data_IF_417285880162
#
_entry.id   IF_417285880162
#
_cell.length_a   1.000
_cell.length_b   1.000
_cell.length_c   1.000
_cell.angle_alpha   90.00
_cell.angle_beta   90.00
_cell.angle_gamma   90.00
#
_symmetry.space_group_name_H-M   'P 1'
#
loop_
_entity.id
_entity.type
_entity.pdbx_description
1 polymer ?
#
# COMPACT_ATOMS: atom_id res chain seq x y z
N UNK A 1 49.70 -11.20 -36.00
CA UNK A 1 50.17 -11.38 -34.77
C UNK A 1 50.57 -13.02 -34.66
N UNK A 2 51.75 -13.54 -34.95
CA UNK A 2 52.65 -14.14 -34.78
C UNK A 2 52.43 -14.76 -33.22
N UNK A 3 51.50 -16.29 -33.83
CA UNK A 3 50.85 -16.60 -32.14
C UNK A 3 51.92 -17.50 -31.29
N UNK A 4 53.15 -17.84 -31.94
CA UNK A 4 53.71 -18.28 -31.26
C UNK A 4 54.83 -17.09 -29.83
N UNK A 5 55.20 -15.88 -31.04
CA UNK A 5 55.73 -14.37 -30.17
C UNK A 5 55.14 -13.94 -29.80
N UNK A 6 53.52 -13.68 -30.26
CA UNK A 6 52.89 -12.35 -29.74
C UNK A 6 53.24 -10.97 -30.31
N UNK A 7 53.90 -10.89 -31.51
CA UNK A 7 54.86 -9.88 -31.95
C UNK A 7 53.69 -9.44 -32.74
N UNK A 8 53.40 -8.15 -33.17
CA UNK A 8 52.94 -7.60 -34.23
C UNK A 8 53.27 -6.96 -34.85
N UNK A 9 53.85 -6.99 -35.95
CA UNK A 9 54.17 -6.04 -37.06
C UNK A 9 53.31 -5.67 -37.74
N UNK A 10 53.54 -4.13 -37.69
CA UNK A 10 52.76 -3.17 -37.65
C UNK A 10 53.08 -2.66 -40.02
N UNK A 11 52.64 -3.52 -40.59
CA UNK A 11 52.63 -3.62 -41.91
C UNK A 11 52.16 -2.53 -43.04
N UNK A 12 51.46 -1.50 -42.54
CA UNK A 12 51.51 -0.17 -42.85
C UNK A 12 50.87 0.88 -41.72
N UNK A 13 51.32 2.14 -41.66
CA UNK A 13 50.44 3.11 -40.70
C UNK A 13 50.05 4.13 -41.56
N UNK A 14 49.09 4.66 -41.71
CA UNK A 14 48.14 5.53 -42.60
C UNK A 14 48.93 7.34 -42.33
N UNK A 15 48.97 8.10 -43.09
CA UNK A 15 49.67 9.83 -43.00
C UNK A 15 48.60 10.48 -42.32
N UNK A 16 47.30 9.92 -41.78
CA UNK A 16 45.96 10.83 -41.46
C UNK A 16 46.15 11.05 -40.49
N UNK A 17 46.45 12.10 -39.34
CA UNK A 17 46.78 12.62 -38.47
C UNK A 17 45.54 12.18 -36.85
N UNK A 18 44.37 11.81 -37.40
CA UNK A 18 43.12 11.30 -36.42
C UNK A 18 42.61 10.27 -36.55
N UNK A 19 42.25 9.31 -35.59
CA UNK A 19 41.99 7.78 -36.05
C UNK A 19 40.56 8.05 -34.91
N UNK A 20 39.49 7.63 -35.62
CA UNK A 20 38.04 6.94 -35.00
C UNK A 20 38.95 5.74 -34.79
N UNK A 21 39.22 5.47 -33.22
CA UNK A 21 39.53 4.36 -32.32
C UNK A 21 38.17 3.42 -32.63
N UNK A 22 38.12 2.22 -32.95
CA UNK A 22 37.06 1.54 -32.81
C UNK A 22 37.67 -0.10 -31.61
N UNK A 23 36.66 -0.59 -30.64
CA UNK A 23 36.72 -1.07 -29.29
C UNK A 23 36.54 -2.34 -30.18
N UNK A 24 37.37 -3.41 -30.54
CA UNK A 24 37.19 -4.89 -31.05
C UNK A 24 37.28 -5.88 -30.29
N UNK A 25 36.67 -6.69 -29.55
CA UNK A 25 36.75 -8.02 -28.57
C UNK A 25 36.80 -9.07 -29.74
N UNK A 26 38.21 -9.68 -29.02
CA UNK A 26 38.69 -10.85 -30.07
C UNK A 26 38.17 -11.71 -28.79
N UNK A 27 37.46 -12.94 -29.19
CA UNK A 27 37.29 -14.24 -28.16
C UNK A 27 36.89 -15.48 -29.01
N UNK A 28 37.85 -16.47 -28.81
CA UNK A 28 37.66 -17.81 -29.87
C UNK A 28 37.17 -17.45 -30.90
N UNK A 29 38.32 -16.86 -32.08
CA UNK A 29 38.52 -17.09 -33.26
C UNK A 29 37.05 -15.49 -33.92
N UNK A 30 36.33 -15.25 -32.92
CA UNK A 30 35.33 -14.43 -33.59
C UNK A 30 35.91 -12.77 -32.96
N UNK A 31 35.70 -11.85 -33.76
CA UNK A 31 35.70 -10.41 -33.66
C UNK A 31 34.66 -10.28 -33.31
N UNK A 32 34.19 -9.86 -32.27
CA UNK A 32 32.89 -8.51 -31.59
C UNK A 32 33.27 -7.54 -31.63
N UNK A 33 32.44 -6.49 -32.49
CA UNK A 33 32.23 -4.72 -32.29
C UNK A 33 31.82 -4.18 -30.73
N UNK A 34 32.73 -3.93 -30.05
CA UNK A 34 31.90 -3.26 -28.85
C UNK A 34 31.63 -1.44 -29.17
N UNK A 35 30.59 -1.38 -28.65
CA UNK A 35 29.96 -0.11 -29.22
C UNK A 35 30.31 0.90 -27.88
N UNK A 36 30.37 0.00 -26.54
CA UNK A 36 30.84 0.95 -25.45
C UNK A 36 31.49 0.11 -24.39
N UNK A 37 32.73 0.53 -24.04
CA UNK A 37 33.72 -0.47 -23.87
C UNK A 37 33.12 -0.64 -22.09
N UNK A 38 33.08 0.62 -21.54
CA UNK A 38 32.47 0.62 -20.31
C UNK A 38 31.41 -0.50 -19.62
N UNK A 39 30.60 -1.12 -20.70
CA UNK A 39 29.74 -1.85 -20.41
C UNK A 39 30.81 -3.49 -20.48
N UNK A 40 31.83 -3.53 -20.63
CA UNK A 40 32.66 -4.54 -20.84
C UNK A 40 33.37 -4.83 -19.83
N UNK A 41 33.91 -3.66 -19.18
CA UNK A 41 35.27 -3.11 -18.31
C UNK A 41 34.64 -2.79 -16.84
N UNK A 42 33.50 -2.67 -16.72
CA UNK A 42 33.01 -2.14 -15.32
C UNK A 42 31.94 -3.15 -14.80
N UNK A 43 32.50 -4.75 -15.14
CA UNK A 43 31.78 -5.48 -14.49
C UNK A 43 33.08 -6.28 -13.52
N UNK A 44 32.26 -6.27 -11.97
CA UNK A 44 33.14 -6.88 -10.89
C UNK A 44 32.49 -8.26 -10.54
N UNK A 45 33.09 -9.25 -10.69
CA UNK A 45 32.74 -10.66 -10.52
C UNK A 45 32.91 -10.68 -8.93
N UNK A 46 32.26 -11.75 -8.25
CA UNK A 46 32.28 -12.03 -6.80
C UNK A 46 33.10 -13.47 -6.90
N UNK A 47 33.99 -13.57 -6.26
CA UNK A 47 35.02 -14.73 -6.65
C UNK A 47 34.49 -16.22 -5.80
N UNK A 48 32.99 -15.81 -5.28
CA UNK A 48 32.47 -17.03 -4.36
C UNK A 48 31.57 -17.42 -4.78
N UNK A 49 30.92 -16.54 -5.41
CA UNK A 49 29.56 -16.90 -5.72
C UNK A 49 29.71 -16.39 -7.08
N UNK A 50 30.03 -16.22 -8.49
CA UNK A 50 30.23 -15.81 -9.83
C UNK A 50 28.94 -14.97 -9.88
N UNK A 51 28.45 -14.34 -8.80
CA UNK A 51 27.44 -12.73 -9.23
C UNK A 51 28.90 -11.90 -9.85
N UNK A 52 28.17 -11.23 -10.89
CA UNK A 52 28.53 -9.86 -11.55
C UNK A 52 27.82 -8.72 -11.05
N UNK A 53 28.85 -7.65 -10.60
CA UNK A 53 28.14 -6.48 -10.12
C UNK A 53 28.72 -4.97 -11.43
N UNK A 54 27.67 -4.28 -11.16
CA UNK A 54 28.01 -3.10 -12.04
C UNK A 54 28.98 -1.98 -11.38
N UNK A 55 29.62 -2.23 -10.27
CA UNK A 55 30.77 -1.55 -9.56
C UNK A 55 31.22 -2.21 -8.09
N UNK A 56 32.73 -1.83 -8.07
CA UNK A 56 33.00 -2.57 -6.65
C UNK A 56 32.58 -2.34 -5.52
N UNK A 57 32.21 -1.16 -5.65
CA UNK A 57 31.28 -0.58 -4.30
C UNK A 57 30.03 -1.77 -4.08
N UNK A 58 28.95 -1.86 -5.03
CA UNK A 58 28.47 -3.42 -4.63
C UNK A 58 28.46 -4.13 -4.34
N UNK A 59 29.98 -4.85 -5.33
CA UNK A 59 30.65 -6.23 -4.61
C UNK A 59 31.02 -5.85 -3.14
N UNK A 60 31.88 -4.69 -3.31
CA UNK A 60 31.92 -4.86 -1.70
C UNK A 60 31.06 -5.27 -1.03
N UNK A 61 30.29 -4.34 -1.01
CA UNK A 61 28.97 -4.22 -0.01
C UNK A 61 28.23 -5.90 -0.04
N UNK A 62 28.18 -6.39 -1.26
CA UNK A 62 28.03 -7.92 -1.45
C UNK A 62 28.94 -8.83 -0.31
N UNK A 63 30.55 -8.75 -0.44
CA UNK A 63 31.10 -9.44 0.13
C UNK A 63 31.03 -9.38 1.63
N UNK A 64 30.84 -7.74 2.15
CA UNK A 64 30.21 -7.77 3.65
C UNK A 64 29.20 -8.15 4.29
N UNK A 65 27.99 -7.95 3.47
CA UNK A 65 26.76 -8.53 3.57
C UNK A 65 26.02 -9.38 2.87
N UNK A 66 26.51 -10.75 3.55
CA UNK A 66 25.66 -12.09 2.76
C UNK A 66 26.47 -12.75 1.09
N UNK A 67 27.61 -12.79 1.24
CA UNK A 67 28.17 -13.72 -0.10
C UNK A 67 27.51 -15.26 0.33
N UNK A 68 27.09 -15.49 1.21
CA UNK A 68 26.39 -17.32 1.84
C UNK A 68 25.19 -17.55 1.42
N UNK A 69 24.45 -16.50 1.37
CA UNK A 69 22.99 -16.70 0.70
C UNK A 69 22.93 -17.00 -0.81
N UNK A 70 23.35 -18.11 -1.31
CA UNK A 70 22.30 -18.61 -2.35
C UNK A 70 21.14 -18.72 -2.35
N UNK A 71 20.40 -17.53 -2.16
CA UNK A 71 19.01 -17.40 -2.39
C UNK A 71 18.47 -18.66 -3.31
N UNK A 72 18.34 -19.82 -2.91
CA UNK A 72 17.82 -21.29 -2.99
C UNK A 72 16.35 -20.59 -3.06
N UNK A 73 15.83 -20.35 -4.47
CA UNK A 73 14.57 -19.81 -4.73
C UNK A 73 14.24 -21.77 -4.14
N UNK A 74 13.96 -22.63 -3.63
CA UNK A 74 14.07 -24.10 -3.35
C UNK A 74 12.54 -23.82 -4.09
N UNK A 75 12.59 -24.44 -5.70
CA UNK A 75 11.00 -24.54 -6.04
C UNK A 75 10.82 -26.16 -5.53
N UNK A 76 9.55 -26.39 -5.27
CA UNK A 76 9.63 -27.81 -4.40
C UNK A 76 10.03 -28.65 -5.72
N UNK A 77 10.61 -29.96 -5.14
CA UNK A 77 11.03 -30.83 -6.21
C UNK A 77 9.92 -31.78 -6.70
N UNK A 78 8.77 -31.22 -6.94
CA UNK A 78 7.30 -31.90 -7.35
C UNK A 78 6.07 -30.59 -7.47
N UNK A 79 5.82 -30.67 -8.31
CA UNK A 79 4.11 -29.42 -8.24
C UNK A 79 3.68 -29.63 -7.54
N UNK A 80 3.84 -28.82 -6.45
CA UNK A 80 2.99 -28.76 -5.36
C UNK A 80 1.85 -27.55 -5.71
N UNK A 81 0.49 -27.66 -5.66
CA UNK A 81 -0.46 -26.87 -5.79
C UNK A 81 -0.73 -25.79 -4.52
N UNK A 82 -0.24 -24.70 -5.42
CA UNK A 82 -0.25 -22.94 -4.18
C UNK A 82 -1.18 -23.43 -2.87
N UNK A 83 -0.92 -23.82 -1.80
CA UNK A 83 -1.42 -23.69 -0.36
C UNK A 83 -1.74 -21.97 -0.36
N UNK A 84 -2.37 -20.86 -0.16
CA UNK A 84 -1.90 -19.98 0.66
C UNK A 84 -1.27 -20.13 2.06
N UNK A 85 -1.04 -19.06 2.13
CA UNK A 85 -0.36 -19.33 4.07
C UNK A 85 -1.61 -19.08 4.61
N UNK A 86 -1.47 -19.88 6.20
CA UNK A 86 -2.76 -19.72 7.18
C UNK A 86 -2.75 -18.43 7.56
N UNK A 87 -4.42 -17.87 7.76
CA UNK A 87 -3.98 -16.54 8.06
C UNK A 87 -4.37 -16.76 9.60
N UNK A 88 -3.02 -15.48 10.03
CA UNK A 88 -2.39 -15.53 11.67
C UNK A 88 -4.07 -15.84 12.83
N UNK A 89 -4.58 -15.44 12.74
CA UNK A 89 -5.86 -15.85 13.77
C UNK A 89 -6.44 -17.16 13.73
N UNK A 90 -6.81 -17.93 12.41
CA UNK A 90 -6.77 -19.02 11.64
C UNK A 90 -5.83 -19.98 12.74
N UNK A 91 -4.33 -19.51 12.62
CA UNK A 91 -3.24 -20.39 12.72
C UNK A 91 -3.17 -20.47 14.50
N UNK A 92 -3.18 -19.41 14.84
CA UNK A 92 -3.73 -19.30 16.33
C UNK A 92 -4.72 -19.95 16.86
N UNK A 93 -6.25 -20.42 16.64
CA UNK A 93 -7.46 -20.51 16.88
C UNK A 93 -7.48 -22.09 16.79
N UNK A 94 -6.34 -22.31 15.76
CA UNK A 94 -6.11 -24.08 15.71
C UNK A 94 -4.86 -24.35 16.76
N UNK A 95 -3.84 -23.13 17.59
CA UNK A 95 -3.31 -23.75 18.26
C UNK A 95 -3.83 -23.64 19.53
N UNK A 96 -4.96 -22.73 20.20
CA UNK A 96 -5.38 -22.54 20.98
C UNK A 96 -6.93 -23.55 20.93
N UNK A 97 -7.00 -24.76 20.48
CA UNK A 97 -8.22 -25.18 19.71
C UNK A 97 -9.39 -24.81 20.09
N UNK A 98 -9.74 -23.61 19.58
CA UNK A 98 -10.53 -23.05 19.50
C UNK A 98 -11.93 -23.09 18.30
N UNK A 99 -12.72 -23.64 18.23
CA UNK A 99 -13.23 -24.36 17.34
C UNK A 99 -14.68 -23.65 16.66
N UNK A 100 -15.35 -22.70 17.55
CA UNK A 100 -16.49 -21.85 17.00
C UNK A 100 -16.23 -20.47 16.91
N UNK A 101 -15.00 -19.64 16.98
CA UNK A 101 -14.66 -18.58 15.91
C UNK A 101 -14.43 -18.69 14.92
N UNK A 102 -15.08 -17.54 14.39
CA UNK A 102 -14.22 -17.29 12.82
C UNK A 102 -13.08 -16.10 13.06
N UNK A 103 -12.65 -16.38 11.97
CA UNK A 103 -10.92 -15.98 11.66
C UNK A 103 -10.75 -14.51 11.12
N UNK A 104 -12.17 -14.18 10.47
CA UNK A 104 -11.94 -12.97 9.41
C UNK A 104 -12.21 -11.60 10.72
N UNK A 105 -11.57 -10.99 10.32
CA UNK A 105 -11.74 -9.16 10.55
C UNK A 105 -13.05 -8.82 10.10
N UNK A 106 -13.85 -8.45 10.92
CA UNK A 106 -15.62 -8.62 10.14
C UNK A 106 -16.00 -6.90 9.28
N UNK A 107 -15.32 -6.01 9.80
CA UNK A 107 -15.26 -4.53 9.77
C UNK A 107 -14.19 -3.73 9.24
N UNK A 108 -14.44 -2.95 7.87
CA UNK A 108 -13.30 -2.20 7.57
C UNK A 108 -14.15 -0.79 7.29
N UNK A 109 -13.13 0.07 6.81
CA UNK A 109 -13.42 1.75 6.40
C UNK A 109 -13.37 1.53 4.84
N UNK A 110 -13.84 1.90 4.02
CA UNK A 110 -14.22 2.25 3.11
C UNK A 110 -13.59 4.05 2.70
N UNK A 111 -12.81 4.35 1.58
CA UNK A 111 -13.34 5.82 0.97
C UNK A 111 -12.51 6.07 -0.48
N UNK A 112 -13.20 7.34 -0.59
CA UNK A 112 -13.44 8.05 -2.39
C UNK A 112 -12.66 9.61 -1.93
N UNK A 113 -11.79 9.68 -2.93
CA UNK A 113 -12.11 11.07 -3.27
C UNK A 113 -12.39 12.10 -4.15
N UNK A 114 -12.82 12.94 -4.86
CA UNK A 114 -12.89 14.01 -5.72
C UNK A 114 -11.84 15.02 -5.45
N UNK A 115 -11.57 15.66 -6.94
CA UNK A 115 -10.32 17.01 -7.30
C UNK A 115 -11.03 18.06 -8.05
N UNK A 116 -10.42 19.14 -7.77
CA UNK A 116 -10.42 20.29 -8.60
C UNK A 116 -9.42 20.11 -9.48
N UNK A 117 -10.11 20.31 -10.77
CA UNK A 117 -8.91 20.29 -11.91
C UNK A 117 -8.45 21.87 -11.86
N UNK A 118 -7.68 22.20 -11.08
CA UNK A 118 -6.88 23.30 -11.04
C UNK A 118 -6.01 23.86 -12.52
N UNK A 119 -6.53 25.03 -13.47
CA UNK A 119 -5.78 25.11 -14.75
C UNK A 119 -4.07 25.54 -14.53
N UNK A 120 -3.37 25.04 -15.08
CA UNK A 120 -1.71 25.36 -14.84
C UNK A 120 -1.38 25.46 -16.42
N UNK A 121 -0.15 25.87 -16.56
CA UNK A 121 0.50 25.87 -17.95
C UNK A 121 2.51 26.08 -17.08
N UNK A 122 2.41 24.79 -16.10
CA UNK A 122 4.13 25.03 -15.92
C UNK A 122 4.71 24.04 -16.73
N UNK A 123 5.56 24.70 -17.21
CA UNK A 123 6.76 24.04 -17.89
C UNK A 123 7.37 23.17 -17.52
N UNK A 124 7.64 21.63 -17.75
CA UNK A 124 8.89 20.71 -17.55
C UNK A 124 9.98 20.35 -18.56
N UNK A 125 10.68 20.59 -18.19
CA UNK A 125 11.78 20.69 -20.00
C UNK A 125 11.06 21.42 -20.73
N UNK A 126 11.67 21.28 -22.13
CA UNK A 126 11.32 21.81 -23.76
C UNK A 126 9.93 21.00 -23.95
N UNK A 127 9.46 20.60 -23.73
CA UNK A 127 8.13 19.41 -24.87
C UNK A 127 7.47 19.47 -23.93
N UNK A 128 7.22 19.04 -22.62
CA UNK A 128 5.98 18.91 -21.42
C UNK A 128 5.38 19.90 -20.60
N UNK A 129 3.98 20.63 -20.98
CA UNK A 129 3.21 21.58 -20.00
C UNK A 129 2.37 20.76 -19.60
N UNK A 130 2.48 21.03 -18.20
CA UNK A 130 1.29 20.71 -17.50
C UNK A 130 0.42 21.71 -17.30
N UNK A 131 -1.06 20.83 -17.46
CA UNK A 131 -2.28 21.70 -18.03
C UNK A 131 -3.10 21.68 -16.96
N UNK A 132 -3.17 21.04 -16.09
CA UNK A 132 -4.18 20.74 -14.61
C UNK A 132 -3.06 20.65 -13.20
N UNK A 133 -3.62 20.92 -12.33
CA UNK A 133 -2.80 20.62 -11.10
C UNK A 133 -4.35 20.28 -10.45
N UNK A 134 -4.03 18.51 -9.75
CA UNK A 134 -5.30 18.17 -9.46
C UNK A 134 -5.31 18.28 -7.78
N UNK A 135 -5.87 18.94 -7.11
CA UNK A 135 -5.99 19.61 -5.88
C UNK A 135 -7.59 18.90 -5.24
N UNK A 136 -7.27 18.03 -4.44
CA UNK A 136 -8.69 17.07 -3.64
C UNK A 136 -9.34 18.48 -3.10
N UNK A 137 -10.62 17.94 -3.43
CA UNK A 137 -11.45 18.70 -2.77
C UNK A 137 -12.85 18.32 -1.51
N UNK A 138 -12.51 16.52 -2.22
CA UNK A 138 -13.67 16.25 -1.16
C UNK A 138 -13.33 14.67 -1.09
N UNK A 139 -13.71 14.48 -0.22
CA UNK A 139 -13.49 12.87 0.58
C UNK A 139 -14.68 12.37 1.39
N UNK A 140 -15.42 11.23 0.53
CA UNK A 140 -16.19 10.01 1.20
C UNK A 140 -15.65 9.41 2.00
N UNK A 141 -16.08 8.74 3.22
CA UNK A 141 -15.54 7.84 4.10
C UNK A 141 -16.67 7.14 4.24
N UNK A 142 -16.85 5.87 4.63
CA UNK A 142 -18.10 5.02 5.09
C UNK A 142 -17.60 3.61 5.81
N UNK A 143 -17.98 3.16 6.73
CA UNK A 143 -17.63 2.33 8.04
C UNK A 143 -18.67 0.89 7.29
N UNK A 144 -17.80 0.23 7.87
CA UNK A 144 -19.09 -1.56 7.77
C UNK A 144 -19.67 -2.25 9.00
N UNK A 145 -19.28 -1.07 10.60
CA UNK A 145 -19.69 -1.47 11.73
C UNK A 145 -20.80 -0.22 12.21
N UNK A 146 -20.76 0.71 12.08
CA UNK A 146 -22.04 1.64 12.14
C UNK A 146 -22.66 2.38 10.71
N UNK A 147 -22.33 1.49 9.64
CA UNK A 147 -22.83 1.91 8.43
C UNK A 147 -23.00 3.54 8.10
N UNK A 148 -22.27 3.60 9.07
CA UNK A 148 -22.07 5.49 8.71
C UNK A 148 -21.24 6.12 7.24
N UNK A 149 -21.98 7.00 6.98
CA UNK A 149 -21.98 7.56 5.75
C UNK A 149 -21.15 8.80 5.96
N UNK A 150 -19.93 10.03 5.52
CA UNK A 150 -19.56 11.21 5.64
C UNK A 150 -19.08 11.02 4.35
N UNK A 151 -19.57 12.86 3.79
CA UNK A 151 -18.39 13.52 3.20
C UNK A 151 -18.00 14.78 3.87
N UNK A 152 -16.53 14.58 3.33
CA UNK A 152 -15.96 16.29 3.86
C UNK A 152 -15.67 16.91 2.99
N UNK A 153 -15.81 18.29 2.75
CA UNK A 153 -15.67 19.27 1.49
C UNK A 153 -14.92 20.09 1.93
N UNK A 154 -13.31 20.79 1.94
CA UNK A 154 -12.79 21.72 2.27
C UNK A 154 -12.28 22.09 1.34
N UNK A 155 -11.56 23.30 1.08
CA UNK A 155 -10.99 24.36 0.29
C UNK A 155 -9.41 24.17 0.71
N UNK A 156 -8.80 23.58 1.88
CA UNK A 156 -7.55 23.27 2.13
C UNK A 156 -7.47 21.84 2.29
N UNK A 157 -6.79 20.96 1.39
CA UNK A 157 -6.65 19.75 1.82
C UNK A 157 -5.88 18.96 2.50
N UNK A 158 -4.88 19.82 3.60
CA UNK A 158 -4.49 19.90 4.86
C UNK A 158 -5.60 19.41 5.69
N UNK A 159 -6.63 20.77 5.88
CA UNK A 159 -7.81 20.48 6.91
C UNK A 159 -8.59 19.45 6.21
N UNK A 160 -9.07 19.37 5.05
CA UNK A 160 -10.08 18.36 4.43
C UNK A 160 -9.13 16.49 5.46
N UNK A 161 -8.10 16.14 4.71
CA UNK A 161 -7.14 15.44 5.45
C UNK A 161 -7.64 14.75 6.70
N UNK A 162 -7.29 16.20 7.77
CA UNK A 162 -7.27 16.10 9.22
C UNK A 162 -8.62 15.52 9.66
N UNK A 163 -9.93 16.46 8.99
CA UNK A 163 -11.04 16.19 9.60
C UNK A 163 -11.74 14.69 8.93
N UNK A 164 -10.89 14.04 7.78
CA UNK A 164 -11.23 12.91 7.30
C UNK A 164 -10.70 11.60 8.25
N UNK A 165 -9.02 12.02 8.78
CA UNK A 165 -8.61 11.04 9.45
C UNK A 165 -8.94 11.23 10.88
N UNK A 166 -9.41 12.33 11.41
CA UNK A 166 -10.03 12.42 12.65
C UNK A 166 -11.44 11.51 13.16
N UNK A 167 -12.02 11.35 11.78
CA UNK A 167 -13.24 10.72 11.81
C UNK A 167 -12.84 9.29 11.51
N UNK A 168 -12.08 8.99 10.86
CA UNK A 168 -11.71 7.78 11.31
C UNK A 168 -10.98 6.98 11.82
N UNK A 169 -10.23 7.73 12.85
CA UNK A 169 -9.66 7.52 14.09
C UNK A 169 -10.37 7.09 15.06
N UNK A 170 -11.86 7.79 15.28
CA UNK A 170 -13.09 7.91 15.99
C UNK A 170 -13.70 6.19 15.74
N UNK A 171 -14.15 5.89 14.23
CA UNK A 171 -14.57 4.65 14.12
C UNK A 171 -13.58 3.53 14.01
N UNK A 172 -12.36 3.96 14.25
CA UNK A 172 -11.10 2.60 14.23
C UNK A 172 -11.06 2.31 15.78
N UNK A 173 -11.29 3.47 16.61
CA UNK A 173 -11.67 2.53 18.29
C UNK A 173 -12.85 2.05 18.29
N UNK A 174 -13.99 2.36 17.75
CA UNK A 174 -15.17 1.56 18.11
C UNK A 174 -15.17 0.34 17.31
N UNK A 175 -14.38 -0.21 16.30
CA UNK A 175 -13.83 -1.60 15.47
C UNK A 175 -13.02 -2.13 16.14
N UNK A 176 -11.50 -1.22 16.59
CA UNK A 176 -10.89 -2.32 17.60
C UNK A 176 -11.62 -2.85 19.02
N UNK A 177 -12.37 -2.30 19.73
CA UNK A 177 -13.32 -2.44 20.41
C UNK A 177 -13.98 -3.67 19.80
N UNK A 178 -14.80 -4.03 18.75
CA UNK A 178 -15.87 -4.97 18.29
C UNK A 178 -14.53 -6.34 18.67
N UNK A 179 -13.62 -5.94 17.62
CA UNK A 179 -12.74 -6.94 17.15
C UNK A 179 -11.64 -7.71 18.92
N UNK A 180 -12.09 -6.65 19.83
CA UNK A 180 -11.59 -7.07 21.37
C UNK A 180 -12.13 -8.09 21.51
N UNK A 181 -13.74 -7.93 21.42
CA UNK A 181 -14.59 -8.65 21.87
C UNK A 181 -14.73 -9.67 21.51
N UNK A 182 -14.39 -9.84 20.09
CA UNK A 182 -15.03 -10.71 19.32
C UNK A 182 -13.87 -12.03 19.41
N UNK A 183 -12.78 -11.47 19.73
CA UNK A 183 -11.32 -12.63 20.24
C UNK A 183 -10.89 -12.35 21.27
N UNK A 184 -12.11 -12.23 22.24
CA UNK A 184 -11.95 -11.97 23.82
C UNK A 184 -11.70 -13.60 24.66
N UNK A 185 -12.21 -14.82 24.01
CA UNK A 185 -11.62 -15.56 24.51
C UNK A 185 -10.23 -16.66 23.76
N UNK A 186 -9.91 -16.18 22.88
CA UNK A 186 -8.65 -16.41 22.13
C UNK A 186 -7.45 -15.75 22.74
N UNK A 187 -7.60 -13.84 23.17
CA UNK A 187 -6.65 -13.49 24.15
C UNK A 187 -6.66 -14.07 25.34
N UNK A 188 -7.57 -14.78 26.14
CA UNK A 188 -7.50 -14.72 27.22
C UNK A 188 -6.79 -16.60 27.55
N UNK A 189 -7.15 -17.79 26.11
CA UNK A 189 -6.15 -18.64 26.56
C UNK A 189 -4.71 -18.26 26.20
N UNK A 190 -4.75 -17.35 24.70
CA UNK A 190 -3.14 -17.03 24.89
C UNK A 190 -2.60 -16.37 26.38
N UNK A 191 -3.01 -15.84 26.66
CA UNK A 191 -2.62 -14.95 28.13
C UNK A 191 -2.35 -16.22 29.33
N UNK A 192 -3.28 -16.80 29.44
CA UNK A 192 -3.17 -17.90 30.32
C UNK A 192 -2.54 -19.06 30.17
N UNK A 193 -1.70 -19.40 28.47
CA UNK A 193 -0.82 -20.37 28.17
C UNK A 193 0.64 -19.86 28.51
N UNK A 194 1.08 -18.69 28.64
CA UNK A 194 2.54 -17.88 28.05
C UNK A 194 1.98 -16.93 28.76
N UNK A 195 1.51 -16.17 29.54
CA UNK A 195 0.79 -14.44 29.79
C UNK A 195 1.78 -13.72 28.86
N UNK A 196 1.58 -12.69 29.28
CA UNK A 196 2.17 -11.46 28.76
C UNK A 196 4.15 -11.30 28.91
N UNK A 197 4.40 -12.46 29.12
CA UNK A 197 5.75 -12.39 29.02
C UNK A 197 6.50 -11.53 27.57
N UNK A 198 7.16 -10.63 28.17
CA UNK A 198 7.70 -9.75 26.93
C UNK A 198 6.69 -8.77 26.61
N UNK A 199 5.63 -8.33 26.85
CA UNK A 199 5.01 -7.04 26.43
C UNK A 199 5.29 -5.82 27.39
N UNK A 200 5.26 -4.78 26.66
CA UNK A 200 5.42 -3.78 27.66
C UNK A 200 4.33 -3.06 28.24
N UNK A 201 4.22 -2.88 29.43
CA UNK A 201 2.82 -2.73 30.23
C UNK A 201 2.93 -1.51 31.01
N UNK A 202 2.44 -0.77 30.66
CA UNK A 202 2.50 0.81 31.90
C UNK A 202 2.50 0.14 32.66
N UNK A 203 3.33 0.65 33.71
CA UNK A 203 3.18 0.93 35.57
C UNK A 203 3.28 -0.63 35.99
N UNK A 204 3.90 -1.47 35.76
CA UNK A 204 4.27 -2.49 35.76
C UNK A 204 6.03 -2.93 35.39
N UNK A 205 6.37 -4.14 36.35
CA UNK A 205 7.87 -4.03 36.43
C UNK A 205 7.82 -4.85 35.26
N UNK A 206 8.88 -4.26 33.86
CA UNK A 206 9.34 -5.02 32.80
C UNK A 206 9.84 -6.31 33.13
N UNK A 207 9.75 -7.48 32.35
CA UNK A 207 10.31 -8.84 32.13
C UNK A 207 9.82 -9.73 33.32
N UNK A 208 8.27 -9.49 33.86
CA UNK A 208 7.69 -10.49 34.75
C UNK A 208 6.84 -10.54 34.16
N UNK A 209 6.13 -11.96 34.01
CA UNK A 209 4.88 -12.64 33.13
C UNK A 209 3.71 -12.49 34.21
N UNK A 210 2.63 -12.09 33.18
CA UNK A 210 1.64 -11.52 33.92
C UNK A 210 0.57 -12.78 33.33
N UNK A 211 -0.46 -13.27 34.04
CA UNK A 211 -1.45 -13.53 34.02
C UNK A 211 -2.90 -13.34 33.52
N UNK A 212 -3.76 -13.66 33.25
CA UNK A 212 -4.92 -13.06 33.16
C UNK A 212 -6.17 -12.68 34.68
N UNK A 213 -5.64 -13.20 35.68
CA UNK A 213 -5.84 -12.96 36.95
C UNK A 213 -5.18 -11.92 37.20
N UNK A 214 -4.21 -11.33 36.92
CA UNK A 214 -3.33 -9.89 37.26
C UNK A 214 -4.24 -8.96 35.72
N UNK A 215 -4.44 -9.64 35.35
CA UNK A 215 -5.31 -8.29 34.47
C UNK A 215 -6.51 -8.12 34.38
N UNK A 216 -7.30 -9.05 35.09
CA UNK A 216 -8.43 -8.61 36.23
C UNK A 216 -8.27 -7.88 37.17
N UNK A 217 -7.52 -8.43 38.25
CA UNK A 217 -7.58 -7.41 39.44
C UNK A 217 -7.00 -6.13 39.22
N UNK A 218 -6.33 -5.95 37.67
CA UNK A 218 -6.32 -4.45 37.89
C UNK A 218 -7.67 -3.49 36.90
N UNK A 219 -8.42 -4.34 36.53
CA UNK A 219 -9.73 -3.56 36.14
C UNK A 219 -10.49 -3.57 37.44
N UNK A 220 -10.81 -4.72 37.73
CA UNK A 220 -11.27 -4.18 39.51
C UNK A 220 -10.69 -3.45 40.28
N UNK A 221 -9.88 -2.86 40.30
CA UNK A 221 -8.71 -1.89 41.02
C UNK A 221 -9.00 -0.69 40.17
N UNK A 222 -10.00 -0.47 39.55
CA UNK A 222 -10.05 0.74 37.99
C UNK A 222 -8.64 0.95 37.50
N UNK A 223 -7.31 0.01 37.60
CA UNK A 223 -6.17 0.60 36.58
C UNK A 223 -6.63 0.69 35.06
N UNK A 224 -7.36 -0.20 34.86
CA UNK A 224 -7.98 0.12 33.89
C UNK A 224 -9.55 -0.36 33.26
N UNK A 225 -10.30 0.45 32.55
CA UNK A 225 -12.04 0.57 32.72
C UNK A 225 -12.35 -0.55 32.07
N UNK A 226 -11.97 -1.12 31.20
CA UNK A 226 -12.30 -2.39 30.81
C UNK A 226 -11.13 -2.99 30.36
N UNK A 227 -11.62 -4.22 29.40
CA UNK A 227 -10.67 -5.53 29.32
C UNK A 227 -9.67 -4.90 27.37
N UNK A 228 -10.91 -3.59 26.72
CA UNK A 228 -10.47 -3.02 25.87
C UNK A 228 -9.69 -1.88 26.14
N UNK A 229 -9.71 -1.05 27.31
CA UNK A 229 -8.78 -0.18 27.55
C UNK A 229 -7.35 -0.99 27.89
N UNK A 230 -7.69 -1.83 28.80
CA UNK A 230 -6.11 -2.74 29.12
C UNK A 230 -5.50 -3.27 27.43
N UNK A 231 -6.15 -3.71 26.83
CA UNK A 231 -5.99 -4.07 25.37
C UNK A 231 -5.19 -3.08 24.59
N UNK A 232 -5.56 -1.83 24.91
CA UNK A 232 -5.00 -0.72 24.20
C UNK A 232 -3.29 -0.20 24.68
N UNK A 233 -3.18 -0.62 26.02
CA UNK A 233 -2.23 0.13 26.64
C UNK A 233 -0.78 -0.80 26.71
N UNK A 234 -0.81 -2.39 26.15
CA UNK A 234 0.37 -3.24 26.24
C UNK A 234 1.12 -2.50 24.73
N UNK A 235 2.46 -2.35 24.53
CA UNK A 235 3.60 -2.27 23.52
C UNK A 235 4.35 -3.00 23.06
N UNK A 236 4.44 -3.65 22.30
CA UNK A 236 5.15 -4.98 20.88
C UNK A 236 6.53 -4.71 21.97
N UNK A 237 6.71 -5.74 22.35
CA UNK A 237 8.19 -6.24 23.08
C UNK A 237 9.05 -6.22 21.97
N UNK A 238 10.36 -6.68 21.98
CA UNK A 238 11.26 -7.14 21.24
C UNK A 238 11.22 -8.14 20.33
N UNK A 239 10.42 -9.44 20.91
CA UNK A 239 9.66 -10.63 20.17
C UNK A 239 8.27 -10.70 20.10
N UNK A 240 7.73 -11.15 18.79
CA UNK A 240 6.08 -11.05 18.42
C UNK A 240 5.89 -12.56 19.47
N UNK A 241 5.25 -11.88 20.31
CA UNK A 241 4.70 -13.38 20.90
C UNK A 241 3.19 -13.29 20.53
N UNK A 242 2.66 -14.44 20.47
CA UNK A 242 1.11 -15.14 20.16
C UNK A 242 0.29 -13.51 20.68
N UNK A 243 0.22 -13.14 21.44
CA UNK A 243 -0.17 -12.10 22.03
C UNK A 243 -0.18 -11.04 21.26
N UNK A 244 1.03 -10.71 20.71
CA UNK A 244 1.38 -9.69 19.76
C UNK A 244 1.25 -9.51 18.14
N UNK A 245 0.66 -10.77 18.06
CA UNK A 245 0.53 -11.10 16.23
C UNK A 245 -1.03 -11.15 16.32
N UNK A 246 -1.82 -11.08 17.99
CA UNK A 246 -3.21 -11.11 17.45
C UNK A 246 -3.19 -9.87 17.86
N UNK A 247 -3.20 -9.05 18.43
CA UNK A 247 -2.84 -7.55 18.76
C UNK A 247 -2.89 -6.68 18.04
N UNK A 248 -1.72 -7.15 16.83
CA UNK A 248 -1.10 -6.02 15.34
C UNK A 248 -2.59 -6.38 14.52
N UNK A 249 -2.88 -7.46 14.61
CA UNK A 249 -4.43 -7.81 13.58
C UNK A 249 -6.05 -7.27 14.27
N UNK A 250 -5.85 -6.46 15.36
CA UNK A 250 -7.14 -6.36 16.04
C UNK A 250 -7.45 -4.47 16.09
N UNK A 251 -5.43 -4.35 16.48
CA UNK A 251 -5.73 -2.67 16.62
C UNK A 251 -5.68 -2.29 15.02
N UNK A 252 -5.11 -2.79 13.72
CA UNK A 252 -4.85 -2.22 12.79
C UNK A 252 -6.48 -2.55 11.62
N UNK A 253 -7.10 -1.65 11.87
CA UNK A 253 -8.60 -1.55 11.09
C UNK A 253 -8.11 -1.58 9.22
N UNK A 254 -8.62 -2.34 9.05
CA UNK A 254 -8.39 -1.97 7.31
C UNK A 254 -9.21 -1.05 6.87
N UNK A 255 -8.65 0.07 5.78
CA UNK A 255 -9.58 1.13 5.71
C UNK A 255 -9.16 1.13 4.09
N UNK A 256 -9.87 0.75 2.76
CA UNK A 256 -9.76 0.52 1.67
C UNK A 256 -10.06 1.82 0.39
N UNK A 257 -9.28 2.24 -0.20
CA UNK A 257 -9.80 2.57 -1.48
C UNK A 257 -9.48 2.05 -2.47
N UNK A 258 -10.85 2.15 -3.45
CA UNK A 258 -10.59 1.70 -4.99
C UNK A 258 -9.52 2.29 -5.84
N UNK A 259 -8.61 1.63 -6.48
CA UNK A 259 -7.19 2.36 -7.02
C UNK A 259 -6.39 3.27 -6.68
N UNK A 260 -6.54 3.31 -5.65
CA UNK A 260 -6.10 4.25 -4.50
C UNK A 260 -4.45 4.81 -4.51
N UNK A 261 -3.88 3.51 -4.84
CA UNK A 261 -2.68 3.19 -4.44
C UNK A 261 -2.14 4.10 -5.65
N UNK A 262 -2.63 4.30 -7.21
CA UNK A 262 -2.18 5.00 -8.62
C UNK A 262 -2.71 6.48 -8.23
N UNK A 263 -3.74 6.82 -7.71
CA UNK A 263 -4.57 7.91 -7.68
C UNK A 263 -4.46 8.55 -6.77
N UNK A 264 -5.84 8.22 -5.71
CA UNK A 264 -5.58 9.27 -4.51
C UNK A 264 -4.75 9.10 -3.43
N UNK A 265 -3.68 8.44 -3.21
CA UNK A 265 -2.43 8.22 -2.41
C UNK A 265 -1.90 9.37 -2.89
N UNK A 266 -1.69 9.55 -4.24
CA UNK A 266 -0.80 10.42 -5.08
C UNK A 266 -1.32 11.92 -4.88
N UNK A 267 -2.55 11.91 -5.02
CA UNK A 267 -3.04 13.51 -4.80
C UNK A 267 -2.99 13.94 -3.22
N UNK A 268 -2.92 12.56 -2.37
CA UNK A 268 -2.87 13.57 -0.93
C UNK A 268 -1.89 13.41 -0.19
N UNK A 269 -0.78 12.58 -0.79
CA UNK A 269 1.06 12.31 0.03
C UNK A 269 1.51 13.45 0.39
N UNK A 270 1.25 14.76 -0.16
CA UNK A 270 1.70 15.71 0.34
C UNK A 270 1.88 16.24 1.56
N UNK A 271 0.16 16.03 2.40
CA UNK A 271 0.18 16.28 3.52
C UNK A 271 -0.55 15.20 4.30
N UNK A 272 -0.58 13.83 3.57
CA UNK A 272 -0.82 12.63 4.24
C UNK A 272 0.11 12.62 5.15
N UNK A 273 1.50 12.10 5.47
CA UNK A 273 2.43 11.90 5.83
C UNK A 273 2.24 13.23 7.12
N UNK A 274 2.09 14.32 7.10
CA UNK A 274 2.35 15.28 8.06
C UNK A 274 0.48 14.89 9.10
N UNK A 275 -0.53 14.77 8.42
CA UNK A 275 -1.58 14.69 8.98
C UNK A 275 -1.23 13.25 9.87
N UNK A 276 -1.44 11.97 9.53
CA UNK A 276 -0.82 10.84 10.17
C UNK A 276 -0.02 10.60 10.91
N UNK A 277 0.92 11.76 10.91
CA UNK A 277 2.20 11.82 11.61
C UNK A 277 2.80 10.49 11.76
N UNK A 278 4.15 11.11 11.12
CA UNK A 278 5.63 9.97 10.35
C UNK A 278 6.01 9.04 11.44
N UNK A 279 5.56 9.38 12.75
CA UNK A 279 6.00 8.44 14.15
C UNK A 279 5.14 7.34 14.40
N UNK A 280 3.52 7.75 13.59
CA UNK A 280 2.43 6.76 13.59
C UNK A 280 2.86 5.57 12.90
N UNK A 281 3.91 5.82 11.50
CA UNK A 281 3.95 4.90 10.56
C UNK A 281 4.89 3.81 10.68
N UNK A 282 4.23 2.52 10.67
CA UNK A 282 4.90 0.98 10.58
C UNK A 282 5.17 0.64 9.76
N UNK A 283 4.91 0.80 8.46
CA UNK A 283 5.15 0.42 7.19
C UNK A 283 4.75 1.18 6.16
N UNK A 284 5.49 1.22 4.80
CA UNK A 284 4.72 1.56 3.35
C UNK A 284 5.16 0.74 2.96
N UNK A 285 4.48 0.13 2.04
CA UNK A 285 4.42 -0.75 0.67
C UNK A 285 4.33 -0.18 -0.95
N UNK A 286 5.35 0.07 -1.66
CA UNK A 286 5.06 0.59 -2.93
C UNK A 286 5.49 -0.20 -3.97
N UNK A 287 4.79 -0.72 -4.55
CA UNK A 287 5.57 -1.40 -5.82
C UNK A 287 4.28 -1.90 -7.32
N UNK A 288 4.35 -0.85 -8.39
CA UNK A 288 4.59 0.50 -8.58
C UNK A 288 4.12 1.57 -7.85
N UNK A 289 3.00 1.37 -7.55
CA UNK A 289 1.98 1.96 -6.47
C UNK A 289 2.11 1.89 -5.27
N UNK A 290 0.86 2.45 -4.28
CA UNK A 290 1.53 2.28 -3.27
C UNK A 290 -0.08 1.15 -3.01
N UNK A 291 0.59 -0.01 -1.88
CA UNK A 291 -0.18 -1.19 -2.30
C UNK A 291 -0.69 -0.91 -0.75
N UNK A 292 0.22 -0.64 0.59
CA UNK A 292 -0.15 -0.67 1.84
C UNK A 292 0.41 0.18 2.37
N UNK A 293 0.26 1.26 3.29
CA UNK A 293 0.47 2.13 4.44
C UNK A 293 -0.36 2.02 5.71
N UNK A 294 0.64 1.64 6.56
CA UNK A 294 0.50 0.78 7.61
C UNK A 294 0.46 1.40 9.22
N UNK A 295 0.04 1.89 9.43
CA UNK A 295 0.25 2.47 10.95
C UNK A 295 -0.05 1.96 11.89
N UNK A 296 -0.33 2.40 13.40
CA UNK A 296 -0.24 1.56 15.01
C UNK A 296 -1.99 0.83 14.91
N UNK A 297 -2.63 2.37 14.03
CA UNK A 297 -3.89 1.83 14.25
C UNK A 297 -4.73 1.46 12.91
N UNK A 298 -4.38 1.74 12.03
CA UNK A 298 -4.91 1.57 10.69
C UNK A 298 -3.82 0.93 9.62
N UNK A 299 -4.61 0.29 8.57
CA UNK A 299 -3.79 -0.27 7.32
C UNK A 299 -4.37 0.49 6.42
N UNK A 300 -4.20 1.67 5.16
CA UNK A 300 -4.61 2.04 4.06
C UNK A 300 -4.14 0.99 3.18
N UNK A 301 -4.81 0.38 2.28
CA UNK A 301 -4.76 -0.95 1.15
C UNK A 301 -5.62 -0.21 0.20
N UNK A 302 -5.19 -0.36 -0.89
CA UNK A 302 -5.51 -0.28 -2.25
C UNK A 302 -6.38 -1.89 -2.80
N UNK A 303 -7.31 -1.79 -3.02
CA UNK A 303 -8.74 -3.00 -3.32
C UNK A 303 -7.89 -3.38 -4.78
N UNK A 304 -7.87 -2.89 -5.30
CA UNK A 304 -7.32 -3.33 -7.14
C UNK A 304 -6.17 -4.54 -6.67
N UNK A 305 -5.58 -4.49 -5.85
CA UNK A 305 -4.73 -5.64 -4.53
C UNK A 305 -5.70 -6.92 -5.29
N UNK A 306 -6.62 -6.75 -4.90
CA UNK A 306 -7.53 -8.25 -4.34
C UNK A 306 -8.33 -8.74 -5.37
N UNK A 307 -8.24 -7.61 -6.53
CA UNK A 307 -9.38 -7.75 -7.22
C UNK A 307 -8.69 -8.37 -9.17
N UNK A 308 -9.12 -9.36 -10.17
CA UNK A 308 -8.37 -9.47 -11.22
C UNK A 308 -7.79 -8.12 -11.87
N UNK A 309 -6.54 -8.46 -12.43
CA UNK A 309 -6.09 -7.34 -13.18
C UNK A 309 -6.98 -6.38 -14.30
N UNK A 310 -6.73 -5.12 -14.16
CA UNK A 310 -7.64 -4.42 -15.12
C UNK A 310 -9.50 -4.35 -14.52
N UNK A 311 -9.69 -5.31 -13.65
CA UNK A 311 -11.11 -4.49 -12.96
C UNK A 311 -11.31 -3.22 -12.60
N UNK A 312 -12.20 -2.48 -13.71
CA UNK A 312 -12.79 -1.13 -13.58
C UNK A 312 -13.60 -1.16 -12.21
N UNK A 313 -13.88 -0.06 -11.07
CA UNK A 313 -14.99 0.09 -10.19
C UNK A 313 -16.65 -0.33 -11.00
N UNK A 314 -16.82 -0.12 -12.04
CA UNK A 314 -17.98 0.01 -12.51
C UNK A 314 -18.13 -2.00 -12.83
N UNK A 315 -17.33 -2.59 -13.28
CA UNK A 315 -16.83 -4.05 -13.71
C UNK A 315 -17.32 -4.99 -12.39
N UNK A 316 -16.18 -4.06 -10.95
CA UNK A 316 -16.62 -4.93 -10.24
C UNK A 316 -18.05 -5.01 -9.44
N UNK A 317 -18.69 -3.95 -9.13
CA UNK A 317 -19.99 -3.71 -9.02
C UNK A 317 -20.98 -4.85 -9.57
N UNK A 318 -20.93 -4.04 -11.08
CA UNK A 318 -21.78 -5.13 -12.01
C UNK A 318 -21.29 -6.61 -11.83
N UNK A 319 -20.26 -7.04 -11.19
CA UNK A 319 -20.09 -8.68 -11.13
C UNK A 319 -20.77 -9.28 -10.01
N UNK A 320 -20.77 -8.03 -8.49
CA UNK A 320 -21.59 -8.21 -7.42
C UNK A 320 -22.66 -8.23 -7.44
N UNK A 321 -23.02 -7.23 -7.72
CA UNK A 321 -24.83 -6.95 -8.16
C UNK A 321 -25.30 -7.31 -8.58
N UNK A 322 -25.06 -7.69 -10.31
CA UNK A 322 -25.64 -8.76 -11.33
C UNK A 322 -26.22 -7.36 -11.93
N UNK A 323 -25.46 -5.78 -11.89
CA UNK A 323 -25.95 -4.91 -12.67
C UNK A 323 -27.76 -4.48 -12.33
N UNK A 324 -28.02 -3.08 -12.49
CA UNK A 324 -29.48 -2.36 -12.20
C UNK A 324 -30.46 -3.22 -13.09
N UNK A 325 -31.13 -3.52 -12.55
CA UNK A 325 -32.98 -4.29 -12.64
C UNK A 325 -33.83 -3.49 -12.57
N UNK A 326 -33.79 -2.39 -11.88
CA UNK A 326 -34.75 -1.72 -11.94
C UNK A 326 -35.77 -0.70 -12.67
N UNK A 327 -37.17 -0.87 -12.54
CA UNK A 327 -37.14 0.68 -13.39
C UNK A 327 -37.12 1.83 -12.93
N UNK A 328 -36.79 1.75 -11.93
CA UNK A 328 -36.95 3.60 -11.13
C UNK A 328 -35.07 3.56 -10.78
N UNK A 329 -34.39 4.06 -11.29
CA UNK A 329 -33.06 3.91 -11.68
C UNK A 329 -32.63 5.25 -10.38
N UNK A 330 -33.84 6.05 -9.86
CA UNK A 330 -33.15 7.34 -9.19
C UNK A 330 -32.95 6.63 -7.41
N UNK A 331 -34.11 5.80 -7.18
CA UNK A 331 -34.08 5.30 -5.81
C UNK A 331 -33.37 3.68 -5.88
N UNK A 332 -32.85 3.47 -7.02
CA UNK A 332 -32.49 1.90 -6.96
C UNK A 332 -31.01 2.06 -6.56
N UNK A 333 -30.40 1.29 -5.78
CA UNK A 333 -29.21 0.89 -5.01
C UNK A 333 -28.65 -0.01 -5.76
N UNK A 334 -29.18 -1.71 -6.73
CA UNK A 334 -28.39 -2.51 -7.44
C UNK A 334 -27.72 -2.07 -9.13
N UNK A 335 -28.59 -0.88 -8.85
CA UNK A 335 -27.92 0.16 -10.57
C UNK A 335 -26.59 0.86 -9.78
N UNK A 336 -26.18 0.97 -8.68
CA UNK A 336 -25.28 2.14 -8.43
C UNK A 336 -23.64 1.91 -9.09
N UNK A 337 -24.09 2.92 -10.05
CA UNK A 337 -22.44 3.02 -10.78
C UNK A 337 -21.99 3.78 -10.22
N UNK A 338 -20.53 4.17 -10.60
CA UNK A 338 -19.74 5.07 -10.49
C UNK A 338 -20.02 6.52 -10.33
N UNK A 339 -20.17 7.75 -9.28
CA UNK A 339 -20.54 8.72 -9.40
C UNK A 339 -20.54 9.64 -10.27
N UNK A 340 -21.14 10.54 -11.46
CA UNK A 340 -20.89 11.77 -11.70
C UNK A 340 -20.32 12.97 -11.81
N UNK A 341 -19.39 13.36 -11.97
CA UNK A 341 -18.18 14.15 -11.25
C UNK A 341 -18.16 15.08 -12.48
N UNK A 342 -18.13 16.66 -12.51
CA UNK A 342 -18.03 16.86 -13.71
C UNK A 342 -16.62 17.94 -13.45
N UNK A 343 -15.32 17.20 -13.84
CA UNK A 343 -14.23 17.50 -13.89
C UNK A 343 -13.60 18.50 -14.51
N UNK A 344 -14.26 18.75 -15.59
CA UNK A 344 -13.16 19.84 -16.65
C UNK A 344 -14.25 20.93 -16.01
N UNK A 345 -15.46 20.89 -15.50
CA UNK A 345 -16.32 22.15 -15.37
C UNK A 345 -15.59 22.62 -13.60
N UNK A 346 -14.79 21.64 -12.48
CA UNK A 346 -14.80 22.42 -11.33
C UNK A 346 -13.26 22.76 -11.54
N UNK A 347 -12.81 23.50 -11.96
CA UNK A 347 -11.41 24.25 -11.41
C UNK A 347 -11.42 24.82 -10.59
N UNK A 348 -12.12 25.61 -9.76
CA UNK A 348 -11.87 26.44 -8.17
C UNK A 348 -13.08 26.10 -7.69
N UNK A 349 -12.34 26.03 -5.96
CA UNK A 349 -13.52 25.21 -4.79
C UNK A 349 -14.67 26.10 -4.83
N UNK A 350 -14.85 27.37 -5.37
CA UNK A 350 -16.13 28.24 -5.36
C UNK A 350 -16.91 27.63 -6.56
N UNK A 351 -16.64 27.13 -7.38
CA UNK A 351 -17.86 26.57 -8.27
C UNK A 351 -18.94 25.41 -7.43
N UNK A 352 -18.69 24.83 -6.29
CA UNK A 352 -18.97 24.25 -5.78
C UNK A 352 -20.33 24.52 -4.47
N UNK A 353 -19.77 26.17 -4.84
CA UNK A 353 -20.85 27.29 -3.94
C UNK A 353 -22.23 27.48 -4.78
N UNK A 354 -22.48 27.04 -6.07
CA UNK A 354 -23.40 27.13 -7.68
C UNK A 354 -24.22 25.96 -7.26
N UNK A 355 -25.49 26.93 -6.64
CA UNK A 355 -26.73 26.06 -6.27
C UNK A 355 -27.85 25.84 -7.30
N UNK A 356 -27.39 25.75 -8.71
CA UNK A 356 -27.91 24.71 -10.30
C UNK A 356 -26.72 23.77 -10.47
N UNK A 357 -27.40 22.83 -10.70
CA UNK A 357 -26.69 21.81 -11.53
C UNK A 357 -25.83 22.43 -12.88
N UNK A 358 -24.75 21.97 -13.30
CA UNK A 358 -24.24 22.67 -14.37
C UNK A 358 -24.54 21.67 -15.73
N UNK A 359 -24.89 22.71 -16.48
CA UNK A 359 -25.10 22.63 -17.66
C UNK A 359 -24.77 20.88 -18.11
N UNK A 360 -25.55 20.10 -19.12
CA UNK A 360 -25.49 19.07 -19.98
C UNK A 360 -23.53 18.61 -19.87
N UNK A 361 -23.21 19.72 -20.89
CA UNK A 361 -22.11 19.86 -21.42
C UNK A 361 -20.41 20.35 -20.23
N UNK A 362 -20.90 20.19 -19.33
CA UNK A 362 -19.96 20.42 -17.86
C UNK A 362 -19.56 18.96 -17.78
N UNK A 363 -20.11 18.10 -17.74
CA UNK A 363 -19.77 16.58 -17.95
C UNK A 363 -19.22 15.94 -18.88
N UNK A 364 -18.62 16.55 -20.12
CA UNK A 364 -17.92 16.14 -20.95
C UNK A 364 -16.43 15.79 -20.33
N UNK A 365 -16.25 14.59 -20.87
CA UNK A 365 -14.36 14.11 -20.72
C UNK A 365 -14.20 13.94 -21.79
N UNK A 366 -13.11 14.83 -22.23
CA UNK A 366 -11.91 15.06 -23.17
C UNK A 366 -11.06 14.15 -23.41
N UNK A 367 -10.60 13.64 -21.79
CA UNK A 367 -9.20 12.96 -21.85
C UNK A 367 -9.99 11.22 -21.99
N UNK A 368 -11.69 11.26 -21.84
CA UNK A 368 -12.11 10.09 -21.90
C UNK A 368 -12.81 10.03 -23.19
N UNK A 369 -13.24 11.05 -24.15
CA UNK A 369 -13.88 11.25 -25.38
C UNK A 369 -15.26 10.84 -24.86
N UNK A 370 -16.25 10.84 -23.49
CA UNK A 370 -17.31 10.88 -22.95
C UNK A 370 -18.50 11.79 -22.57
N UNK A 371 -19.59 11.56 -23.10
CA UNK A 371 -20.72 12.79 -22.33
C UNK A 371 -21.90 12.28 -21.72
N UNK A 372 -22.43 12.70 -20.90
CA UNK A 372 -23.43 12.24 -20.05
C UNK A 372 -24.95 12.28 -20.83
N UNK A 373 -25.78 10.79 -20.38
CA UNK A 373 -26.58 10.78 -21.13
C UNK A 373 -27.83 12.03 -20.76
N UNK A 374 -28.75 11.74 -21.73
CA UNK A 374 -29.67 12.89 -21.23
C UNK A 374 -31.05 12.35 -19.70
N UNK A 375 -30.91 11.00 -20.05
CA UNK A 375 -31.60 9.80 -18.41
C UNK A 375 -30.54 10.72 -17.43
N UNK A 376 -29.24 10.43 -17.71
CA UNK A 376 -28.49 10.25 -16.08
C UNK A 376 -28.12 12.08 -15.80
N UNK A 377 -28.80 12.96 -16.50
CA UNK A 377 -28.79 14.28 -15.98
C UNK A 377 -30.03 14.99 -15.90
N UNK A 378 -30.94 14.12 -16.18
CA UNK A 378 -32.65 14.13 -15.64
C UNK A 378 -32.88 13.60 -14.01
#
# INVERSE_FOLDING_TARGET
>A
MDVATGNVESIRRSDKGRYEAMDILSHENHALFIKNIDMLQSKYQCPKCEMIFVSDERLQNHKKNQCELVNIKSFPNEPTIYKPAQNTIRSLLTKYSIKAADHYIDHFIVYDFEAILKPTATQHGENTVFTNEHIPVSASVADSLTEGVRCFVNDDPKMLLTDMFNYIGDVSGKIQRYNVKKYMSLLQKIINAHGLTGMEIPGVNLGKTYKMSDVESWIEEGKYASSFDFHRSPGFGKQRSDYGKLKQQLDQVLVFGFNSGRYDINLIKKDLFAVIGTNNIKSVIKNPSYMCIATSDMKMLDFTNYVPAGTSYDKYLTTYLGGCKCDDKTRCVCGFGKGLFPYEYITAFNVLNQTTIPPKSAFDSKLRGTSITSDDYE
#
